data_IF_374146446502
#
_entry.id   IF_374146446502
#
_cell.length_a   1.000
_cell.length_b   1.000
_cell.length_c   1.000
_cell.angle_alpha   90.00
_cell.angle_beta   90.00
_cell.angle_gamma   90.00
#
_symmetry.space_group_name_H-M   'P 1'
#
loop_
_entity.id
_entity.type
_entity.pdbx_description
1 polymer ?
#
# COMPACT_ATOMS: atom_id res chain seq x y z
N UNK A 1 -28.89 13.76 -5.02
CA UNK A 1 -30.22 14.39 -4.09
C UNK A 1 -29.56 15.83 -3.99
N UNK A 2 -30.67 16.86 -4.07
CA UNK A 2 -30.28 17.76 -3.54
C UNK A 2 -30.24 18.14 -1.88
N UNK A 3 -29.19 18.83 -1.42
CA UNK A 3 -28.69 18.50 -0.28
C UNK A 3 -29.83 18.93 0.69
N UNK A 4 -30.70 19.82 0.05
CA UNK A 4 -31.88 20.53 1.34
C UNK A 4 -32.97 18.76 1.66
N UNK A 5 -33.24 18.44 0.25
CA UNK A 5 -33.99 16.79 0.38
C UNK A 5 -33.54 16.16 1.53
N UNK A 6 -32.27 15.93 1.56
CA UNK A 6 -32.07 14.84 2.53
C UNK A 6 -32.05 15.36 3.92
N UNK A 7 -31.75 16.63 4.05
CA UNK A 7 -32.12 17.42 6.02
C UNK A 7 -33.21 17.72 6.19
N UNK A 8 -34.38 17.56 5.12
CA UNK A 8 -35.87 17.15 5.61
C UNK A 8 -36.44 16.25 5.78
N UNK A 9 -35.68 15.03 5.16
CA UNK A 9 -36.06 13.80 5.15
C UNK A 9 -35.75 13.02 6.76
N UNK A 10 -34.36 13.36 6.86
CA UNK A 10 -33.86 13.48 8.48
C UNK A 10 -34.07 13.83 9.45
N UNK A 11 -34.85 15.08 9.53
CA UNK A 11 -35.48 15.74 10.07
C UNK A 11 -37.03 15.34 10.74
N UNK A 12 -37.41 15.18 10.00
CA UNK A 12 -38.96 14.22 9.67
C UNK A 12 -39.01 12.84 10.17
N UNK A 13 -38.22 11.75 10.14
CA UNK A 13 -38.04 10.59 10.47
C UNK A 13 -37.91 10.89 12.06
N UNK A 14 -36.29 12.06 12.27
CA UNK A 14 -36.39 11.83 13.86
C UNK A 14 -38.05 12.30 14.90
N UNK A 15 -38.45 13.54 13.95
CA UNK A 15 -39.62 13.96 14.66
C UNK A 15 -40.95 13.02 14.96
N UNK A 16 -41.07 12.06 13.83
CA UNK A 16 -42.17 10.92 13.56
C UNK A 16 -41.55 9.83 14.48
N UNK A 17 -40.61 9.43 14.59
CA UNK A 17 -40.26 8.78 16.03
C UNK A 17 -39.69 8.79 17.01
N UNK A 18 -39.48 10.16 17.32
CA UNK A 18 -39.77 10.85 18.47
C UNK A 18 -38.12 10.20 19.21
N UNK A 19 -37.27 10.06 18.38
CA UNK A 19 -35.83 9.79 18.15
C UNK A 19 -35.75 8.27 19.16
N UNK A 20 -36.28 7.42 19.20
CA UNK A 20 -36.69 6.46 19.02
C UNK A 20 -35.69 5.41 18.05
N UNK A 21 -36.10 5.50 16.56
CA UNK A 21 -35.50 5.05 15.51
C UNK A 21 -34.16 5.70 15.19
N UNK A 22 -33.04 5.12 15.53
CA UNK A 22 -32.01 5.56 14.70
C UNK A 22 -32.01 5.73 12.44
N UNK A 23 -32.00 6.71 12.64
CA UNK A 23 -31.94 6.79 10.86
C UNK A 23 -30.54 6.37 10.25
N UNK A 24 -30.89 5.58 9.18
CA UNK A 24 -30.12 4.54 8.44
C UNK A 24 -28.70 5.02 8.32
N UNK A 25 -27.59 4.86 8.78
CA UNK A 25 -25.97 5.38 8.31
C UNK A 25 -25.88 5.85 7.07
N UNK A 26 -26.58 5.49 5.82
CA UNK A 26 -26.30 5.99 4.84
C UNK A 26 -27.41 7.19 4.43
N UNK A 27 -28.00 7.64 5.36
CA UNK A 27 -28.60 8.95 5.79
C UNK A 27 -27.22 10.13 6.55
N UNK A 28 -26.58 9.46 7.83
CA UNK A 28 -26.19 10.36 8.29
C UNK A 28 -24.57 10.89 7.63
N UNK A 29 -24.15 9.67 6.63
CA UNK A 29 -22.79 10.13 5.96
C UNK A 29 -22.17 11.31 5.93
N UNK A 30 -21.56 11.97 6.56
CA UNK A 30 -20.60 13.62 6.48
C UNK A 30 -19.56 12.71 5.53
N UNK A 31 -19.41 14.00 4.75
CA UNK A 31 -18.17 13.40 3.29
C UNK A 31 -16.99 13.43 4.02
N UNK A 32 -16.92 12.01 3.89
CA UNK A 32 -15.28 11.41 4.30
C UNK A 32 -14.07 12.27 3.92
N UNK A 33 -13.14 12.81 4.48
CA UNK A 33 -11.98 13.04 3.93
C UNK A 33 -11.65 12.06 2.51
N UNK A 34 -11.17 12.63 1.57
CA UNK A 34 -10.66 11.50 0.73
C UNK A 34 -9.60 9.96 0.91
N UNK A 35 -10.33 8.83 1.06
CA UNK A 35 -9.73 7.74 0.47
C UNK A 35 -9.07 7.49 -0.34
N UNK A 36 -8.03 7.75 -0.73
CA UNK A 36 -7.64 7.49 -2.31
C UNK A 36 -7.47 6.27 -2.41
N UNK A 37 -7.87 5.00 -1.98
CA UNK A 37 -8.34 3.95 -1.63
C UNK A 37 -9.54 3.47 -2.69
N UNK A 38 -10.26 4.35 -3.44
CA UNK A 38 -11.62 4.36 -4.19
C UNK A 38 -11.53 4.49 -5.77
N UNK A 39 -10.95 4.08 -6.12
CA UNK A 39 -10.75 3.82 -7.44
C UNK A 39 -9.80 3.02 -8.22
N UNK A 40 -10.45 2.20 -8.92
CA UNK A 40 -9.66 0.39 -9.37
C UNK A 40 -9.35 1.08 -10.84
N UNK A 41 -8.77 1.82 -11.29
CA UNK A 41 -8.62 2.29 -12.67
C UNK A 41 -7.19 3.10 -12.67
N UNK A 42 -6.67 2.96 -12.58
CA UNK A 42 -5.38 3.58 -12.59
C UNK A 42 -3.74 2.88 -11.97
N UNK A 43 -3.96 1.66 -12.45
CA UNK A 43 -3.17 0.84 -12.15
C UNK A 43 -2.21 0.71 -13.86
N UNK A 44 -1.86 1.64 -14.12
CA UNK A 44 -1.59 1.47 -15.66
C UNK A 44 0.36 0.58 -15.89
N UNK A 45 0.55 -0.22 -16.18
CA UNK A 45 1.37 -1.28 -16.23
C UNK A 45 2.30 -0.54 -17.41
N UNK A 46 3.76 -0.35 -17.26
CA UNK A 46 4.58 -0.36 -18.74
C UNK A 46 5.20 -1.98 -18.12
N UNK A 47 4.52 -2.17 -19.71
CA UNK A 47 5.60 -3.53 -19.82
C UNK A 47 7.06 -3.35 -20.56
N UNK A 48 7.88 -3.42 -19.56
CA UNK A 48 9.51 -3.58 -19.77
C UNK A 48 9.18 -4.64 -20.40
N UNK A 49 9.33 -5.12 -21.50
CA UNK A 49 9.83 -6.24 -22.58
C UNK A 49 11.34 -6.84 -22.45
N UNK A 50 12.06 -7.43 -21.93
CA UNK A 50 12.92 -8.33 -22.47
C UNK A 50 12.74 -9.51 -22.29
N UNK A 51 12.44 -10.04 -23.34
CA UNK A 51 12.51 -12.04 -23.11
C UNK A 51 13.42 -12.14 -23.11
N UNK A 52 14.50 -12.77 -22.17
CA UNK A 52 15.12 -13.17 -21.84
C UNK A 52 15.01 -15.12 -21.57
N UNK A 53 15.66 -15.67 -22.58
CA UNK A 53 16.05 -16.86 -22.97
C UNK A 53 15.19 -17.88 -21.55
N UNK A 54 14.78 -19.03 -21.69
CA UNK A 54 14.14 -19.92 -20.13
C UNK A 54 15.32 -20.43 -19.75
N UNK A 55 15.58 -19.48 -19.03
CA UNK A 55 16.65 -20.16 -18.17
C UNK A 55 15.20 -20.51 -16.76
N UNK A 56 15.19 -21.96 -16.07
CA UNK A 56 14.53 -22.25 -15.50
C UNK A 56 14.44 -21.35 -14.20
N UNK A 57 13.55 -20.28 -13.44
CA UNK A 57 13.96 -19.06 -12.64
C UNK A 57 13.94 -20.13 -11.26
N UNK A 58 14.69 -20.51 -10.26
CA UNK A 58 14.61 -21.02 -9.34
C UNK A 58 13.97 -19.77 -8.41
N UNK A 59 13.25 -20.31 -7.10
CA UNK A 59 12.76 -19.75 -6.03
C UNK A 59 13.77 -18.77 -5.39
N UNK A 60 14.89 -19.17 -5.22
CA UNK A 60 16.08 -18.26 -4.56
C UNK A 60 16.50 -17.04 -5.38
N UNK A 61 16.51 -17.61 -6.70
CA UNK A 61 16.60 -16.46 -7.68
C UNK A 61 15.87 -15.47 -7.74
N UNK A 62 14.35 -16.22 -7.63
CA UNK A 62 13.18 -15.34 -7.55
C UNK A 62 13.54 -14.10 -6.44
N UNK A 63 13.63 -14.71 -5.35
CA UNK A 63 13.45 -13.74 -4.17
C UNK A 63 14.22 -12.81 -4.25
N UNK A 64 16.06 -13.43 -4.55
CA UNK A 64 16.66 -12.25 -4.63
C UNK A 64 16.83 -11.34 -5.91
N UNK A 65 16.19 -11.74 -7.01
CA UNK A 65 15.87 -10.32 -7.47
C UNK A 65 14.53 -9.80 -7.35
N UNK A 66 13.71 -10.27 -6.73
CA UNK A 66 12.06 -9.60 -5.94
C UNK A 66 12.88 -8.71 -5.03
N UNK A 67 13.68 -9.00 -4.19
CA UNK A 67 14.28 -8.32 -3.11
C UNK A 67 15.33 -7.14 -3.68
N UNK A 68 16.44 -7.14 -4.28
CA UNK A 68 16.94 -6.21 -5.27
C UNK A 68 16.18 -4.74 -5.38
N UNK A 69 15.13 -5.17 -6.23
CA UNK A 69 13.69 -4.59 -6.94
C UNK A 69 13.39 -3.67 -5.74
N UNK A 70 12.87 -4.48 -4.69
CA UNK A 70 11.88 -3.93 -3.41
C UNK A 70 12.65 -2.61 -2.70
N UNK A 71 14.20 -3.13 -2.47
CA UNK A 71 15.24 -2.18 -1.99
C UNK A 71 15.36 -1.18 -3.00
N UNK A 72 15.61 -1.09 -4.25
CA UNK A 72 15.54 0.02 -5.15
C UNK A 72 14.05 1.04 -4.98
N UNK A 73 13.30 0.45 -5.21
CA UNK A 73 11.76 0.93 -5.01
C UNK A 73 11.84 1.68 -3.77
N UNK A 74 12.26 1.09 -2.87
CA UNK A 74 12.05 1.27 -1.48
C UNK A 74 12.62 2.83 -1.54
N UNK A 75 14.12 2.56 -1.84
CA UNK A 75 15.41 3.81 -1.80
C UNK A 75 14.62 4.87 -3.02
N UNK A 76 14.26 4.56 -4.14
CA UNK A 76 13.84 5.75 -4.67
C UNK A 76 11.91 6.07 -4.17
N UNK A 77 11.75 5.75 -3.14
CA UNK A 77 10.19 6.04 -2.47
C UNK A 77 10.90 7.31 -1.80
N UNK A 78 11.69 6.68 -0.93
CA UNK A 78 12.61 7.35 0.25
C UNK A 78 13.00 9.05 -0.14
N UNK A 79 13.74 8.77 -1.14
CA UNK A 79 14.12 9.93 -1.85
C UNK A 79 15.60 10.63 -1.23
N UNK A 80 16.03 11.00 -1.66
CA UNK A 80 17.46 11.93 -0.94
C UNK A 80 17.38 12.54 0.47
N UNK A 81 16.51 12.89 0.61
CA UNK A 81 16.19 13.47 2.39
C UNK A 81 16.34 12.37 3.14
N UNK A 82 14.65 11.55 3.17
CA UNK A 82 14.48 10.14 3.76
C UNK A 82 15.15 9.58 4.39
N UNK A 83 15.85 8.78 3.28
CA UNK A 83 16.80 7.49 2.45
C UNK A 83 18.11 7.31 3.71
N UNK A 84 18.79 8.63 4.26
CA UNK A 84 19.83 8.74 4.89
C UNK A 84 19.63 8.58 6.16
N UNK A 85 18.29 8.54 6.47
CA UNK A 85 18.03 8.95 7.68
C UNK A 85 17.95 7.54 8.58
N UNK A 86 17.11 7.19 7.94
CA UNK A 86 15.98 5.71 7.84
C UNK A 86 16.72 4.35 7.61
N UNK A 87 17.77 4.70 6.91
CA UNK A 87 17.92 3.19 6.20
C UNK A 87 18.54 2.09 6.79
N UNK A 88 19.65 2.39 8.14
CA UNK A 88 19.91 1.19 8.87
C UNK A 88 18.91 0.69 9.46
N UNK A 89 17.88 1.19 10.29
CA UNK A 89 16.54 0.80 10.61
C UNK A 89 15.58 0.12 9.98
N UNK A 90 15.46 0.85 8.20
CA UNK A 90 14.58 0.02 7.05
C UNK A 90 15.59 -1.29 6.65
N UNK A 91 17.20 -1.96 6.73
CA UNK A 91 17.70 -2.66 6.65
C UNK A 91 17.46 -3.68 7.65
N UNK A 92 17.44 -3.44 9.07
CA UNK A 92 17.58 -4.03 10.24
C UNK A 92 16.00 -4.73 10.76
N UNK A 93 15.05 -3.77 10.53
CA UNK A 93 13.99 -3.99 10.72
C UNK A 93 13.11 -4.62 10.02
N UNK A 94 12.75 -4.02 8.74
CA UNK A 94 11.67 -3.73 7.73
C UNK A 94 12.19 -4.99 6.83
N UNK A 95 13.26 -4.88 6.05
CA UNK A 95 13.77 -5.73 5.04
C UNK A 95 13.64 -7.28 4.78
N UNK A 96 13.96 -7.39 6.32
CA UNK A 96 13.43 -8.81 6.29
C UNK A 96 11.94 -9.64 6.14
N UNK A 97 11.53 -8.39 6.90
CA UNK A 97 9.94 -8.78 6.94
C UNK A 97 9.15 -9.06 5.80
N UNK A 98 9.68 -8.33 4.35
CA UNK A 98 9.32 -7.85 3.35
C UNK A 98 9.93 -9.12 2.34
N UNK A 99 11.02 -9.64 3.01
CA UNK A 99 11.77 -10.89 2.47
C UNK A 99 10.93 -12.21 2.62
N UNK A 100 10.53 -11.70 3.65
CA UNK A 100 9.26 -13.11 4.78
C UNK A 100 8.09 -13.09 3.50
N UNK A 101 7.63 -11.98 3.77
CA UNK A 101 5.99 -12.08 2.70
C UNK A 101 6.93 -12.33 1.29
N UNK A 102 7.80 -12.31 0.48
CA UNK A 102 8.24 -12.88 -0.33
C UNK A 102 8.01 -14.13 -0.92
N UNK A 103 8.87 -14.21 0.23
CA UNK A 103 9.20 -15.64 0.26
C UNK A 103 7.98 -16.43 -0.05
N UNK A 104 7.20 -16.14 1.30
CA UNK A 104 5.67 -16.82 1.30
C UNK A 104 4.68 -16.41 0.04
N UNK A 105 5.13 -15.35 -0.83
CA UNK A 105 4.51 -15.36 -2.08
C UNK A 105 5.28 -16.58 -3.04
N UNK A 106 6.07 -16.52 -2.72
CA UNK A 106 7.03 -17.64 -3.89
C UNK A 106 6.50 -19.03 -3.77
N UNK A 107 6.10 -19.40 -2.36
CA UNK A 107 5.89 -20.46 -1.80
C UNK A 107 4.74 -21.02 -2.68
N UNK A 108 3.78 -20.26 -2.43
CA UNK A 108 2.47 -20.50 -3.02
C UNK A 108 2.65 -21.02 -4.59
N UNK A 109 3.61 -20.72 -5.53
CA UNK A 109 3.45 -20.91 -6.84
C UNK A 109 5.03 -22.00 -7.57
N UNK A 110 4.37 -23.08 -8.27
CA UNK A 110 5.92 -23.88 -8.81
C UNK A 110 6.58 -22.49 -9.59
N UNK A 111 7.49 -23.39 -9.41
CA UNK A 111 9.21 -22.45 -10.05
C UNK A 111 8.40 -21.64 -11.81
N UNK A 112 8.10 -22.58 -12.17
CA UNK A 112 7.99 -22.45 -13.64
C UNK A 112 6.66 -20.46 -13.99
N UNK A 113 6.07 -21.02 -12.44
CA UNK A 113 5.30 -19.64 -12.90
C UNK A 113 5.61 -18.52 -12.44
N UNK A 114 7.26 -18.56 -11.48
CA UNK A 114 7.65 -17.58 -10.89
C UNK A 114 8.08 -16.38 -11.75
N UNK A 115 8.63 -16.80 -13.24
CA UNK A 115 8.74 -15.66 -14.52
C UNK A 115 7.80 -14.93 -14.60
N UNK A 116 6.48 -15.13 -14.21
CA UNK A 116 5.10 -14.16 -14.56
C UNK A 116 5.18 -13.25 -13.34
N UNK A 117 5.77 -13.47 -12.20
CA UNK A 117 5.68 -11.79 -11.33
C UNK A 117 6.88 -11.46 -11.45
N UNK A 118 6.25 -10.39 -11.30
CA UNK A 118 6.88 -8.61 -11.79
C UNK A 118 6.52 -7.61 -10.37
N UNK A 119 7.71 -6.99 -10.50
CA UNK A 119 7.58 -6.05 -9.48
C UNK A 119 7.44 -4.24 -9.85
N UNK A 120 6.07 -3.81 -9.42
CA UNK A 120 5.91 -2.04 -10.21
C UNK A 120 6.89 -1.38 -10.10
N UNK A 121 7.53 -0.37 -11.01
CA UNK A 121 8.64 0.30 -11.06
C UNK A 121 8.54 1.87 -10.45
N UNK A 122 7.43 2.11 -9.93
CA UNK A 122 7.22 3.48 -9.93
C UNK A 122 6.61 3.95 -8.30
N UNK A 123 7.19 4.18 -7.89
CA UNK A 123 6.78 4.23 -6.45
C UNK A 123 6.19 5.80 -6.58
N UNK A 124 4.95 6.02 -5.48
CA UNK A 124 4.17 7.09 -5.14
C UNK A 124 5.44 8.61 -4.69
N UNK A 125 5.32 9.44 -5.40
CA UNK A 125 5.75 11.01 -4.96
C UNK A 125 4.58 11.63 -3.80
N UNK A 126 5.19 12.61 -3.35
CA UNK A 126 4.45 13.47 -2.64
C UNK A 126 4.00 13.14 -0.98
N UNK A 127 2.93 12.72 -1.34
CA UNK A 127 1.75 12.05 0.10
C UNK A 127 2.02 10.27 0.50
N UNK A 128 1.69 10.10 -1.47
CA UNK A 128 1.23 8.85 -1.16
C UNK A 128 1.68 7.55 -0.91
N UNK A 129 1.13 6.51 -0.40
CA UNK A 129 1.87 5.71 0.61
C UNK A 129 2.91 4.30 -0.32
N UNK A 130 1.90 4.11 -1.51
CA UNK A 130 2.45 3.00 -2.14
C UNK A 130 4.06 3.18 -2.84
N UNK A 131 4.78 1.96 -2.47
CA UNK A 131 6.41 1.51 -2.45
C UNK A 131 6.12 0.98 -4.18
N UNK A 132 5.91 -0.05 -3.82
CA UNK A 132 5.65 -1.08 -5.00
C UNK A 132 4.70 -2.43 -4.96
N UNK A 133 4.55 -3.07 -5.44
CA UNK A 133 3.37 -4.17 -5.51
C UNK A 133 4.34 -5.52 -6.74
N UNK A 134 3.91 -6.47 -6.08
CA UNK A 134 4.21 -7.29 -6.76
C UNK A 134 2.87 -8.25 -7.40
N UNK A 135 3.04 -8.29 -8.64
CA UNK A 135 1.72 -8.60 -9.69
C UNK A 135 2.10 -9.64 -10.56
N UNK A 136 1.20 -10.43 -11.27
CA UNK A 136 0.74 -11.13 -12.08
C UNK A 136 1.11 -10.60 -13.51
N UNK A 137 2.34 -10.47 -14.41
CA UNK A 137 2.75 -9.74 -15.41
C UNK A 137 1.70 -10.10 -16.78
N UNK A 138 1.21 -12.01 -16.73
CA UNK A 138 0.24 -12.07 -17.91
C UNK A 138 -0.96 -12.13 -17.71
N UNK A 139 -1.58 -11.58 -16.53
CA UNK A 139 -2.95 -11.27 -16.24
C UNK A 139 -2.98 -9.70 -15.83
N UNK A 140 -2.24 -9.10 -15.63
CA UNK A 140 -2.16 -7.62 -14.73
C UNK A 140 -2.47 -7.68 -12.94
N UNK A 141 -2.75 -9.01 -12.60
CA UNK A 141 -3.64 -8.67 -11.75
C UNK A 141 -2.40 -8.57 -10.11
N UNK A 142 -2.85 -7.68 -9.52
CA UNK A 142 -2.28 -7.30 -8.26
C UNK A 142 -2.35 -8.89 -7.47
N UNK A 143 -0.97 -8.85 -6.15
CA UNK A 143 -1.12 -10.10 -5.34
C UNK A 143 -0.50 -9.43 -4.41
N UNK A 144 0.42 -8.96 -4.10
CA UNK A 144 0.87 -7.48 -2.96
C UNK A 144 1.18 -6.37 -2.95
N UNK A 145 0.72 -5.84 -2.30
CA UNK A 145 0.98 -3.95 -2.09
C UNK A 145 1.85 -3.79 -1.07
N UNK A 146 3.01 -3.33 -1.34
CA UNK A 146 4.06 -2.65 -0.24
C UNK A 146 3.61 -1.18 -0.04
N UNK A 147 3.15 -0.55 1.17
CA UNK A 147 3.05 0.55 1.44
C UNK A 147 3.58 1.11 2.27
N UNK A 148 3.89 2.70 2.43
CA UNK A 148 4.53 2.96 3.98
C UNK A 148 3.18 4.03 3.90
N UNK A 149 2.97 4.55 5.14
CA UNK A 149 1.97 5.69 5.49
C UNK A 149 2.90 6.73 7.00
N UNK A 150 2.91 8.02 7.04
CA UNK A 150 3.15 8.81 8.11
C UNK A 150 2.14 8.82 9.08
N UNK A 151 2.77 8.12 10.56
CA UNK A 151 1.87 8.46 11.13
C UNK A 151 2.32 9.79 12.33
N UNK A 152 1.21 10.00 12.93
CA UNK A 152 1.64 10.86 14.24
C UNK A 152 0.79 11.03 15.47
N UNK A 153 1.51 10.05 16.05
CA UNK A 153 0.57 9.62 17.19
C UNK A 153 0.36 10.76 18.23
N UNK A 154 -0.42 11.07 18.88
CA UNK A 154 -0.50 12.53 20.07
C UNK A 154 0.83 12.28 20.64
N UNK A 155 1.38 13.94 20.89
CA UNK A 155 2.94 13.87 21.46
C UNK A 155 4.05 12.99 21.36
N UNK A 156 4.14 11.93 20.62
CA UNK A 156 4.91 11.57 20.49
C UNK A 156 6.00 11.48 19.13
N UNK A 157 5.59 11.95 18.14
CA UNK A 157 6.10 13.04 17.17
C UNK A 157 6.12 11.83 15.72
N UNK A 158 6.81 12.01 14.62
CA UNK A 158 6.11 11.29 13.39
C UNK A 158 6.78 10.22 13.24
N UNK A 159 5.91 9.05 12.75
CA UNK A 159 6.97 7.58 12.00
C UNK A 159 6.33 7.42 10.85
N UNK A 160 7.03 6.57 10.47
CA UNK A 160 6.82 5.72 9.23
C UNK A 160 6.46 4.30 9.49
N UNK A 161 5.17 4.12 9.36
CA UNK A 161 4.34 2.94 9.38
C UNK A 161 4.43 1.69 7.95
N UNK A 162 5.53 0.92 7.86
CA UNK A 162 4.88 -0.03 6.72
C UNK A 162 4.18 -0.98 7.00
N UNK A 163 3.67 -1.09 5.89
CA UNK A 163 2.44 -2.23 5.54
C UNK A 163 2.54 -3.21 4.02
N UNK A 164 1.45 -4.08 4.24
CA UNK A 164 1.44 -4.54 3.36
C UNK A 164 0.19 -4.92 3.34
N UNK A 165 -0.78 -5.24 1.86
CA UNK A 165 -2.22 -5.81 1.53
C UNK A 165 -2.03 -6.74 0.23
N UNK A 166 -2.76 -8.11 0.62
CA UNK A 166 -3.03 -8.74 -0.06
C UNK A 166 -4.14 -9.54 -0.63
N UNK A 167 -4.56 -9.78 -2.14
CA UNK A 167 -4.96 -10.55 -2.91
C UNK A 167 -5.95 -11.21 -1.81
N UNK A 168 -5.35 -11.83 -0.99
CA UNK A 168 -6.30 -12.99 -0.13
C UNK A 168 -7.19 -12.55 0.44
N UNK A 169 -7.17 -11.17 1.35
CA UNK A 169 -8.30 -10.39 1.95
C UNK A 169 -9.09 -8.92 0.98
N UNK A 170 -8.75 -9.16 -0.40
CA UNK A 170 -9.36 -8.35 -1.76
C UNK A 170 -8.35 -6.83 -0.99
N UNK A 171 -7.12 -6.82 -0.41
CA UNK A 171 -6.50 -5.59 -0.19
C UNK A 171 -7.13 -4.60 0.77
N UNK A 172 -7.76 -5.19 2.07
CA UNK A 172 -8.54 -4.65 2.69
C UNK A 172 -8.06 -4.28 4.57
N UNK A 173 -6.61 -5.49 4.62
CA UNK A 173 -6.42 -5.44 5.84
C UNK A 173 -4.48 -5.07 5.79
N UNK A 174 -4.57 -4.14 6.51
CA UNK A 174 -3.00 -3.40 6.65
C UNK A 174 -2.26 -4.17 7.28
N UNK A 175 -1.54 -5.46 6.80
CA UNK A 175 -0.82 -6.27 7.48
C UNK A 175 0.74 -5.47 7.81
N UNK A 176 0.80 -4.92 9.31
CA UNK A 176 1.94 -4.30 9.56
C UNK A 176 3.23 -5.26 9.43
N UNK A 177 4.68 -4.36 8.87
CA UNK A 177 5.82 -4.86 8.80
C UNK A 177 6.53 -4.10 9.64
N UNK A 178 6.16 -2.63 10.20
CA UNK A 178 6.56 -2.18 11.36
C UNK A 178 6.97 -0.73 11.28
N UNK A 179 7.55 -0.09 12.34
CA UNK A 179 7.42 1.19 12.22
C UNK A 179 8.98 1.73 12.53
N UNK A 180 8.85 2.81 11.79
CA UNK A 180 10.28 3.78 12.00
C UNK A 180 10.20 5.05 12.58
N UNK A 181 11.61 5.90 14.04
CA UNK A 181 11.04 6.63 14.18
C UNK A 181 11.42 8.17 12.97
N UNK A 182 10.69 8.72 12.40
CA UNK A 182 11.22 10.18 11.81
C UNK A 182 11.52 10.91 12.96
N UNK A 183 11.06 11.85 13.40
CA UNK A 183 11.19 13.17 14.60
C UNK A 183 10.34 13.98 14.60
N UNK A 184 10.35 14.29 15.61
CA UNK A 184 9.28 15.67 16.29
C UNK A 184 8.31 16.67 15.28
N UNK A 185 9.45 16.75 14.47
CA UNK A 185 8.99 17.59 12.60
C UNK A 185 8.66 16.63 11.58
N UNK A 186 7.67 17.58 10.96
CA UNK A 186 6.96 16.86 9.96
C UNK A 186 8.15 16.40 8.73
N UNK A 187 7.64 14.98 8.68
CA UNK A 187 9.17 14.50 7.40
C UNK A 187 8.62 15.70 6.08
N UNK A 188 9.41 15.64 4.96
CA UNK A 188 9.39 16.06 3.77
C UNK A 188 8.35 15.27 3.16
N UNK A 189 8.05 15.55 1.97
CA UNK A 189 7.76 14.29 0.94
C UNK A 189 8.45 13.48 0.18
N UNK A 190 7.70 12.62 -0.01
CA UNK A 190 8.42 11.03 -0.71
C UNK A 190 8.98 11.52 -1.94
N UNK A 191 10.25 10.86 -2.03
CA UNK A 191 10.62 11.60 -3.72
C UNK A 191 11.80 12.71 -3.88
N UNK A 192 11.69 13.37 -2.79
CA UNK A 192 12.43 14.71 -2.62
C UNK A 192 13.92 14.57 -2.04
#
# INVERSE_FOLDING_TARGET
MPSWLRKTLVAAITVCTFGLVTPPASLLAAKDPPSDDASSSDWQHSPTSRAEEAVSLTRAQFIERTMEKAVAQSHEKFGRKIAPVIEDEFRAVILPRMEEVIAELADRYPEEELRYLAVSENPSGGQGERIFHLYRADTGEDLIRFHVRREHPPQDGYWFQFHYHTCDDGFQAHHELGKIYWSKNTPPNWRT
#
